data_IF_839124842419
#
_entry.id   IF_839124842419
#
_cell.length_a   1.000
_cell.length_b   1.000
_cell.length_c   1.000
_cell.angle_alpha   90.00
_cell.angle_beta   90.00
_cell.angle_gamma   90.00
#
_symmetry.space_group_name_H-M   'P 1'
#
loop_
_entity.id
_entity.type
_entity.pdbx_description
1 polymer ?
#
# COMPACT_ATOMS: atom_id res chain seq x y z
N UNK A 1 -37.38 -10.45 63.33
CA UNK A 1 -38.07 -9.89 61.66
C UNK A 1 -36.55 -9.49 60.72
N UNK A 2 -36.70 -10.18 59.79
CA UNK A 2 -35.45 -10.64 58.82
C UNK A 2 -35.87 -9.59 57.37
N UNK A 3 -35.39 -8.40 57.33
CA UNK A 3 -35.70 -7.66 56.20
C UNK A 3 -34.61 -8.21 54.66
N UNK A 4 -35.45 -8.52 54.33
CA UNK A 4 -35.03 -8.54 52.85
C UNK A 4 -34.80 -7.32 52.06
N UNK A 5 -33.08 -6.80 51.67
CA UNK A 5 -33.26 -5.83 50.79
C UNK A 5 -33.19 -6.34 48.92
N UNK A 6 -33.91 -5.19 48.69
CA UNK A 6 -34.34 -5.84 47.20
C UNK A 6 -33.07 -4.95 46.54
N UNK A 7 -32.16 -6.19 45.62
CA UNK A 7 -31.03 -5.32 44.85
C UNK A 7 -31.91 -4.62 43.48
N UNK A 8 -31.78 -4.03 43.66
CA UNK A 8 -32.24 -3.61 41.82
C UNK A 8 -31.23 -3.31 41.64
N UNK A 9 -30.97 -4.52 40.33
CA UNK A 9 -30.29 -4.01 39.05
C UNK A 9 -30.43 -3.17 38.19
N UNK A 10 -29.85 -1.68 38.07
CA UNK A 10 -30.13 -0.54 36.94
C UNK A 10 -29.27 -1.21 35.66
N UNK A 11 -30.11 -2.29 35.00
CA UNK A 11 -29.24 -2.55 33.46
C UNK A 11 -29.42 -0.77 32.82
N UNK A 12 -28.24 -0.46 32.91
CA UNK A 12 -27.59 1.11 31.65
C UNK A 12 -27.91 0.35 30.19
N UNK A 13 -29.28 0.69 29.85
CA UNK A 13 -29.16 0.81 28.13
C UNK A 13 -28.17 1.64 27.31
N UNK A 14 -27.25 1.33 26.89
CA UNK A 14 -26.25 2.56 26.56
C UNK A 14 -26.97 2.81 24.77
N UNK A 15 -27.74 3.85 25.19
CA UNK A 15 -28.54 4.14 23.68
C UNK A 15 -27.25 4.43 22.87
N UNK A 16 -27.57 3.97 22.17
CA UNK A 16 -26.33 3.90 20.90
C UNK A 16 -26.72 5.83 20.02
N UNK A 17 -25.43 6.29 20.30
CA UNK A 17 -25.59 7.43 19.77
C UNK A 17 -25.89 7.58 18.34
N UNK A 18 -27.12 8.48 17.94
CA UNK A 18 -27.68 8.43 16.15
C UNK A 18 -26.12 8.94 15.60
N UNK A 19 -26.04 8.42 13.95
CA UNK A 19 -25.28 8.34 13.44
C UNK A 19 -25.66 9.80 12.27
N UNK A 20 -25.66 10.69 12.68
CA UNK A 20 -25.98 11.70 11.53
C UNK A 20 -25.14 12.09 10.02
N UNK A 21 -24.21 10.72 10.11
CA UNK A 21 -23.01 10.38 8.65
C UNK A 21 -23.82 8.96 8.49
N UNK A 22 -22.64 8.44 8.22
CA UNK A 22 -22.82 6.99 7.63
C UNK A 22 -21.69 6.04 8.72
N UNK A 23 -22.62 5.06 9.14
CA UNK A 23 -21.57 3.79 9.40
C UNK A 23 -20.89 2.90 8.57
N UNK A 24 -18.99 3.04 9.14
CA UNK A 24 -18.31 2.90 8.40
C UNK A 24 -17.52 1.68 9.37
N UNK A 25 -17.92 0.08 8.40
CA UNK A 25 -17.16 -1.28 9.70
C UNK A 25 -15.99 -1.32 8.73
N UNK A 26 -14.41 -1.22 10.29
CA UNK A 26 -13.43 -1.48 10.33
C UNK A 26 -12.31 -2.64 10.77
N UNK A 27 -11.20 -2.25 10.81
CA UNK A 27 -10.79 -3.16 11.53
C UNK A 27 -10.79 -3.42 12.78
N UNK A 28 -11.31 -1.93 13.55
CA UNK A 28 -10.84 -2.00 14.68
C UNK A 28 -12.99 -1.49 15.26
N UNK A 29 -13.57 -2.38 14.59
CA UNK A 29 -14.60 -2.14 14.53
C UNK A 29 -16.00 -1.33 13.79
N UNK A 30 -16.71 -0.13 13.97
CA UNK A 30 -17.25 0.37 13.48
C UNK A 30 -17.12 2.22 13.57
N UNK A 31 -17.18 3.37 12.63
CA UNK A 31 -17.32 4.69 12.98
C UNK A 31 -17.98 5.13 12.16
N UNK A 32 -19.05 6.53 12.65
CA UNK A 32 -19.84 7.06 11.88
C UNK A 32 -18.97 8.32 11.22
N UNK A 33 -19.22 8.21 10.37
CA UNK A 33 -18.16 9.01 9.15
C UNK A 33 -18.99 10.14 8.42
N UNK A 34 -18.58 11.63 8.36
CA UNK A 34 -19.96 11.98 8.05
C UNK A 34 -20.18 12.05 6.85
N UNK A 35 -21.04 12.38 5.70
CA UNK A 35 -22.08 12.09 4.62
C UNK A 35 -20.85 12.28 3.68
N UNK A 36 -20.51 13.59 3.88
CA UNK A 36 -18.75 13.92 2.37
C UNK A 36 -17.90 15.23 3.59
N UNK A 37 -16.69 13.68 3.66
CA UNK A 37 -15.62 14.04 4.67
C UNK A 37 -15.08 15.28 3.98
N UNK A 38 -14.88 16.46 4.41
CA UNK A 38 -14.04 18.03 4.23
C UNK A 38 -12.87 17.73 4.36
N UNK A 39 -12.24 17.76 5.49
CA UNK A 39 -10.89 17.58 6.46
C UNK A 39 -10.29 16.31 6.30
N UNK A 40 -10.39 15.61 5.07
CA UNK A 40 -9.59 14.08 5.71
C UNK A 40 -7.82 14.24 5.98
N UNK A 41 -7.63 13.33 6.92
CA UNK A 41 -6.37 12.69 7.49
C UNK A 41 -6.01 11.59 7.03
N UNK A 42 -5.07 11.04 6.37
CA UNK A 42 -4.28 9.94 5.85
C UNK A 42 -2.94 9.60 6.15
N UNK A 43 -2.77 8.33 7.25
CA UNK A 43 -1.67 8.16 7.96
C UNK A 43 -0.92 6.78 7.02
N UNK A 44 -1.28 6.69 6.10
CA UNK A 44 -0.40 5.55 5.21
C UNK A 44 -0.01 6.06 3.79
N UNK A 45 1.09 5.60 3.19
CA UNK A 45 1.25 6.03 1.52
C UNK A 45 -0.17 5.33 1.05
N UNK A 46 -0.69 4.25 0.85
CA UNK A 46 -1.91 3.41 0.64
C UNK A 46 -3.35 4.54 0.52
N UNK A 47 -3.62 5.06 1.82
CA UNK A 47 -4.63 6.00 2.00
C UNK A 47 -4.45 6.96 1.05
N UNK A 48 -2.92 7.52 0.97
CA UNK A 48 -2.94 8.76 0.08
C UNK A 48 -3.27 8.45 -1.56
N UNK A 49 -2.80 7.59 -1.65
CA UNK A 49 -2.68 7.26 -2.86
C UNK A 49 -4.12 7.03 -3.24
N UNK A 50 -5.42 6.00 -2.74
CA UNK A 50 -6.33 6.07 -2.39
C UNK A 50 -7.69 7.18 -2.43
N UNK A 51 -7.21 8.13 -1.57
CA UNK A 51 -7.95 9.62 -1.38
C UNK A 51 -7.80 9.70 -2.83
N UNK A 52 -6.41 10.71 -3.23
CA UNK A 52 -6.36 11.17 -4.43
C UNK A 52 -6.96 10.77 -5.59
N UNK A 53 -7.07 8.94 -5.92
CA UNK A 53 -7.34 8.57 -6.81
C UNK A 53 -9.27 8.74 -7.06
N UNK A 54 -9.72 8.52 -5.73
CA UNK A 54 -10.81 9.33 -5.58
C UNK A 54 -11.61 10.66 -5.34
N UNK A 55 -10.49 11.11 -5.58
CA UNK A 55 -10.60 12.80 -6.10
C UNK A 55 -10.98 13.72 -4.82
N UNK A 56 -10.43 12.91 -3.63
CA UNK A 56 -10.45 13.43 -2.08
C UNK A 56 -9.14 14.33 -1.58
N UNK A 57 -8.56 15.46 -2.02
CA UNK A 57 -7.19 15.75 -1.51
C UNK A 57 -7.13 16.16 0.03
N UNK A 58 -6.13 15.19 0.82
CA UNK A 58 -6.31 15.15 1.96
C UNK A 58 -5.29 16.52 2.91
N UNK A 59 -5.77 17.23 3.64
CA UNK A 59 -5.21 17.99 4.37
C UNK A 59 -3.97 17.93 5.33
N UNK A 60 -4.14 16.58 5.50
CA UNK A 60 -3.06 16.38 6.16
C UNK A 60 -2.38 14.81 5.78
N UNK A 61 -1.37 14.08 5.09
CA UNK A 61 -0.45 13.12 5.27
C UNK A 61 0.63 12.85 5.80
N UNK A 62 1.33 11.53 6.10
CA UNK A 62 2.48 11.20 6.80
C UNK A 62 2.83 10.95 5.19
N UNK A 63 4.44 10.68 5.31
CA UNK A 63 5.41 10.63 4.56
C UNK A 63 6.34 9.07 4.84
N UNK A 64 6.80 8.34 3.71
CA UNK A 64 7.40 7.19 3.99
C UNK A 64 8.25 7.33 4.98
N UNK A 65 9.38 8.71 5.20
CA UNK A 65 10.41 8.46 6.05
C UNK A 65 10.70 9.83 6.49
N UNK A 66 11.60 10.20 7.55
CA UNK A 66 11.88 11.51 7.74
C UNK A 66 12.35 12.48 5.91
N UNK A 67 11.90 13.98 6.33
CA UNK A 67 12.44 14.62 5.25
C UNK A 67 12.32 14.32 3.85
N UNK A 68 11.56 13.23 3.55
CA UNK A 68 11.46 13.18 2.05
C UNK A 68 10.09 13.69 2.04
N UNK A 69 9.99 14.01 0.30
CA UNK A 69 8.38 14.24 -0.08
C UNK A 69 7.78 13.36 -0.62
N UNK A 70 6.24 13.51 -0.47
CA UNK A 70 5.04 12.31 -1.08
C UNK A 70 6.09 12.18 -2.27
N UNK A 71 5.52 10.38 -2.05
CA UNK A 71 5.88 9.73 -3.60
C UNK A 71 5.68 10.96 -5.01
N UNK A 72 6.94 10.64 -5.42
CA UNK A 72 6.81 11.74 -6.87
C UNK A 72 5.94 11.21 -8.01
N UNK A 73 5.50 9.68 -8.23
CA UNK A 73 4.28 9.64 -9.35
C UNK A 73 3.30 10.52 -8.81
N UNK A 74 2.76 10.72 -7.69
CA UNK A 74 1.67 11.74 -7.31
C UNK A 74 1.34 13.23 -7.74
N UNK A 75 2.55 13.65 -7.95
CA UNK A 75 3.09 14.92 -8.88
C UNK A 75 2.46 15.88 -8.05
N UNK A 76 1.72 17.08 -8.46
CA UNK A 76 1.00 17.89 -8.31
C UNK A 76 0.09 18.07 -7.20
N UNK A 77 -0.53 16.83 -7.26
CA UNK A 77 -1.81 16.39 -6.54
C UNK A 77 -1.54 16.31 -4.74
N UNK A 78 0.16 16.63 -4.45
CA UNK A 78 0.37 16.49 -3.01
C UNK A 78 0.43 18.11 -2.82
N UNK A 79 0.49 18.78 -3.38
CA UNK A 79 0.72 20.38 -3.35
C UNK A 79 -0.42 20.41 -2.16
N UNK A 80 0.42 21.51 -0.83
CA UNK A 80 -0.40 22.29 -0.25
C UNK A 80 -1.16 21.02 1.06
N UNK A 81 -1.15 19.83 0.53
CA UNK A 81 -0.96 19.11 1.64
C UNK A 81 -0.19 18.95 2.94
N UNK A 82 -0.35 18.87 4.22
CA UNK A 82 0.00 19.22 5.63
C UNK A 82 1.02 17.87 5.74
N UNK A 83 2.12 17.97 6.19
CA UNK A 83 2.83 17.29 6.41
C UNK A 83 3.22 16.50 8.05
N UNK A 84 1.87 15.80 8.09
CA UNK A 84 1.89 15.35 9.67
C UNK A 84 2.63 14.11 10.76
N UNK A 85 3.92 14.02 9.57
CA UNK A 85 4.72 13.08 10.63
C UNK A 85 5.60 12.09 9.28
N UNK A 86 6.00 10.73 10.02
CA UNK A 86 5.97 9.61 9.20
C UNK A 86 5.00 8.92 9.10
N UNK A 87 4.94 7.62 8.54
CA UNK A 87 4.03 6.31 9.00
C UNK A 87 4.75 5.71 10.08
N UNK A 88 5.44 5.67 10.41
CA UNK A 88 6.48 5.07 11.93
C UNK A 88 5.47 6.19 13.18
N UNK A 89 5.91 7.29 12.72
CA UNK A 89 5.88 8.24 13.77
C UNK A 89 4.86 9.72 13.17
N UNK A 90 3.35 9.27 13.39
CA UNK A 90 2.43 10.37 12.93
C UNK A 90 1.90 11.11 14.16
N UNK A 91 2.20 12.78 13.81
CA UNK A 91 2.59 13.62 15.13
C UNK A 91 0.95 13.93 15.20
N UNK A 92 0.20 13.25 16.23
CA UNK A 92 -1.26 13.95 16.76
C UNK A 92 -1.73 15.45 17.38
N UNK A 93 -0.25 15.85 17.68
CA UNK A 93 -0.17 17.28 17.49
C UNK A 93 -0.92 17.84 16.34
N UNK A 94 -0.40 18.12 15.34
CA UNK A 94 -0.48 18.55 14.42
C UNK A 94 -1.43 17.75 13.33
N UNK A 95 -1.85 16.83 13.48
CA UNK A 95 -3.61 16.06 13.73
C UNK A 95 -4.59 17.20 13.79
N UNK A 96 -4.31 16.83 15.15
CA UNK A 96 -5.35 17.66 15.89
C UNK A 96 -5.91 18.79 15.06
N UNK A 97 -4.55 19.83 15.25
CA UNK A 97 -4.20 21.49 14.66
C UNK A 97 -4.89 21.39 13.60
N UNK A 98 -4.88 20.38 12.45
CA UNK A 98 -5.45 20.06 11.20
C UNK A 98 -7.26 20.14 11.55
N UNK A 99 -7.79 20.13 12.39
CA UNK A 99 -9.06 19.72 12.72
C UNK A 99 -9.93 18.95 11.76
N UNK A 100 -9.59 17.31 11.77
CA UNK A 100 -10.30 16.68 10.66
C UNK A 100 -11.31 16.17 11.43
N UNK A 101 -12.02 16.05 10.24
CA UNK A 101 -13.71 14.99 10.01
C UNK A 101 -13.48 13.85 9.86
N UNK A 102 -12.71 13.21 9.17
CA UNK A 102 -11.84 11.83 8.87
C UNK A 102 -10.69 11.88 8.77
N UNK A 103 -10.13 10.22 9.60
CA UNK A 103 -8.73 10.09 9.50
C UNK A 103 -9.06 8.66 8.91
N UNK A 104 -7.86 8.23 7.83
CA UNK A 104 -8.11 6.71 7.44
C UNK A 104 -6.44 6.55 7.32
N UNK A 105 -6.50 5.14 8.14
CA UNK A 105 -5.13 4.81 8.57
C UNK A 105 -5.28 2.96 8.16
N UNK A 106 -4.27 2.11 8.64
CA UNK A 106 -4.50 1.25 8.86
C UNK A 106 -3.95 0.80 10.29
N UNK A 107 -4.48 -0.86 10.82
CA UNK A 107 -4.15 -1.31 11.82
C UNK A 107 -2.77 -2.04 11.85
N UNK A 108 -2.43 -2.47 11.67
CA UNK A 108 -1.27 -2.80 11.37
C UNK A 108 0.22 -1.98 12.08
N UNK A 109 -0.19 -0.43 11.39
CA UNK A 109 0.83 0.38 11.77
C UNK A 109 0.24 1.08 12.62
N UNK A 110 -1.40 1.69 12.84
CA UNK A 110 -1.33 2.12 13.88
C UNK A 110 -2.72 1.66 14.85
N UNK A 111 -3.05 0.55 15.02
CA UNK A 111 -3.78 -0.31 15.97
C UNK A 111 -4.06 0.11 17.41
N UNK A 112 -2.01 0.43 17.66
CA UNK A 112 -1.95 0.54 19.15
C UNK A 112 -2.49 2.31 19.52
N UNK A 113 -2.26 2.91 18.83
CA UNK A 113 -2.95 4.63 19.26
C UNK A 113 -4.47 4.76 18.44
N UNK A 114 -5.18 3.71 18.06
CA UNK A 114 -6.46 4.23 17.52
C UNK A 114 -7.51 4.76 18.57
N UNK A 115 -7.46 4.43 19.73
CA UNK A 115 -8.13 5.50 21.06
C UNK A 115 -7.75 6.85 20.91
N UNK A 116 -6.44 7.68 20.64
CA UNK A 116 -6.12 8.32 20.60
C UNK A 116 -6.44 8.96 19.16
N UNK A 117 -6.70 8.51 17.94
CA UNK A 117 -7.10 8.95 16.63
C UNK A 117 -8.64 9.34 16.81
N UNK A 118 -9.00 8.17 17.25
CA UNK A 118 -10.40 8.40 17.67
C UNK A 118 -11.30 9.54 18.30
N UNK A 119 -10.35 10.12 19.18
CA UNK A 119 -10.84 11.05 20.12
C UNK A 119 -10.50 12.50 19.18
N UNK A 120 -9.69 12.39 18.30
CA UNK A 120 -9.30 13.44 17.15
C UNK A 120 -10.50 13.30 16.27
N UNK A 121 -10.95 12.55 15.75
CA UNK A 121 -11.90 12.64 14.70
C UNK A 121 -12.27 11.32 14.68
N UNK A 122 -13.23 10.79 13.86
CA UNK A 122 -13.54 9.91 13.14
C UNK A 122 -12.71 8.93 12.54
N UNK A 123 -12.15 7.86 12.92
CA UNK A 123 -11.14 7.13 12.41
C UNK A 123 -11.42 5.54 11.77
N UNK A 124 -10.98 5.61 10.60
CA UNK A 124 -11.42 4.31 10.13
C UNK A 124 -9.77 3.15 9.44
N UNK A 125 -9.86 2.29 9.97
CA UNK A 125 -8.79 1.53 10.02
C UNK A 125 -8.80 0.50 9.18
N UNK A 126 -8.39 -0.11 8.00
CA UNK A 126 -8.12 -0.77 7.09
C UNK A 126 -7.42 -2.09 7.72
N UNK A 127 -7.41 -3.39 7.46
CA UNK A 127 -6.82 -4.76 8.68
C UNK A 127 -5.13 -4.31 8.14
N UNK A 128 -4.61 -4.13 7.12
CA UNK A 128 -3.37 -4.31 6.95
C UNK A 128 -3.09 -3.35 5.55
N UNK A 129 -2.14 -3.64 4.76
CA UNK A 129 -1.43 -2.91 3.79
C UNK A 129 -0.81 -4.01 3.08
N UNK A 130 -0.21 -3.41 1.50
CA UNK A 130 0.35 -4.33 0.53
C UNK A 130 -0.89 -4.99 0.28
N UNK A 131 -0.86 -6.37 0.12
CA UNK A 131 -1.38 -7.71 -0.54
C UNK A 131 -3.23 -7.18 -0.53
N UNK A 132 -3.37 -6.09 0.93
CA UNK A 132 -5.22 -5.72 0.82
C UNK A 132 -5.16 -4.46 0.13
N UNK A 133 -4.63 -3.73 -0.68
CA UNK A 133 -4.54 -2.32 -1.08
C UNK A 133 -6.15 -2.47 -1.63
N UNK A 134 -6.58 -3.45 -2.82
CA UNK A 134 -7.99 -3.39 -3.69
C UNK A 134 -9.00 -3.18 -2.45
N UNK A 135 -9.28 -3.63 -1.70
CA UNK A 135 -10.26 -3.65 -0.14
C UNK A 135 -9.87 -2.56 0.56
N UNK A 136 -8.63 -2.20 0.41
CA UNK A 136 -8.40 -0.75 1.33
C UNK A 136 -8.95 0.50 0.69
N UNK A 137 -8.90 0.56 -1.63
CA UNK A 137 -9.32 1.07 -2.12
C UNK A 137 -10.95 1.21 -1.61
N UNK A 138 -11.38 0.38 -1.71
CA UNK A 138 -13.27 0.13 -1.55
C UNK A 138 -13.19 0.50 -0.17
N UNK A 139 -12.65 0.45 0.83
CA UNK A 139 -12.50 0.95 2.18
C UNK A 139 -12.78 2.35 2.72
N UNK A 140 -11.83 3.04 1.72
CA UNK A 140 -11.55 4.26 1.70
C UNK A 140 -12.90 4.69 0.52
N UNK A 141 -13.00 4.46 -0.12
CA UNK A 141 -14.51 4.82 -1.05
C UNK A 141 -15.93 4.70 -0.15
N UNK A 142 -15.95 3.99 0.89
CA UNK A 142 -16.86 3.53 1.93
C UNK A 142 -16.70 4.77 2.56
N UNK A 143 -15.33 5.16 3.12
CA UNK A 143 -15.15 5.99 4.06
C UNK A 143 -15.71 7.30 3.87
N UNK A 144 -15.08 7.42 2.22
CA UNK A 144 -15.22 9.07 1.65
C UNK A 144 -16.38 9.28 0.72
N UNK A 145 -17.26 8.33 1.34
CA UNK A 145 -18.68 8.58 0.38
C UNK A 145 -18.83 8.89 -1.18
N UNK A 146 -17.57 7.54 -1.83
CA UNK A 146 -17.19 7.71 -3.24
C UNK A 146 -17.26 5.63 -3.37
N UNK A 147 -18.00 4.81 -3.00
CA UNK A 147 -18.11 3.56 -2.90
C UNK A 147 -18.29 2.97 -4.84
N UNK A 148 -19.35 3.76 -5.43
CA UNK A 148 -19.19 3.82 -6.92
C UNK A 148 -17.66 4.21 -7.69
N UNK A 149 -17.32 4.94 -7.47
CA UNK A 149 -15.92 5.18 -8.06
C UNK A 149 -14.80 4.44 -7.64
N UNK A 150 -14.60 3.76 -6.68
CA UNK A 150 -13.74 2.97 -5.64
C UNK A 150 -13.91 1.68 -6.60
N UNK A 151 -15.14 1.19 -7.08
CA UNK A 151 -15.60 0.14 -7.75
C UNK A 151 -15.09 0.18 -8.83
N UNK A 152 -15.57 1.79 -9.66
CA UNK A 152 -14.86 1.83 -11.31
C UNK A 152 -13.46 1.89 -11.40
N UNK A 153 -12.72 2.76 -11.02
CA UNK A 153 -11.21 2.36 -10.83
C UNK A 153 -10.79 1.08 -10.53
N UNK A 154 -11.34 0.19 -9.33
CA UNK A 154 -10.91 -0.97 -9.59
C UNK A 154 -10.93 -2.04 -10.56
N UNK A 155 -12.61 -1.85 -11.56
CA UNK A 155 -12.82 -2.50 -12.49
C UNK A 155 -11.69 -1.85 -13.60
N UNK A 156 -11.69 -0.90 -13.83
CA UNK A 156 -10.84 -0.56 -14.61
C UNK A 156 -9.07 -1.11 -14.79
N UNK A 157 -8.80 -0.93 -13.43
CA UNK A 157 -6.95 -1.82 -12.82
C UNK A 157 -7.43 -3.19 -13.90
N UNK A 158 -8.54 -4.27 -13.16
CA UNK A 158 -8.66 -5.53 -14.03
C UNK A 158 -8.91 -5.62 -14.95
N UNK A 159 -9.70 -5.07 -15.62
CA UNK A 159 -9.17 -4.89 -17.36
C UNK A 159 -8.09 -4.78 -18.15
N UNK A 160 -7.81 -2.87 -17.31
CA UNK A 160 -5.97 -3.65 -17.98
C UNK A 160 -5.36 -4.52 -17.74
N UNK A 161 -5.05 -5.22 -16.54
CA UNK A 161 -4.32 -6.47 -16.34
C UNK A 161 -4.81 -7.54 -17.14
N UNK A 162 -5.87 -8.20 -17.30
CA UNK A 162 -6.31 -8.66 -18.47
C UNK A 162 -5.80 -8.27 -19.84
N UNK A 163 -5.82 -7.26 -20.28
CA UNK A 163 -5.47 -6.45 -21.68
C UNK A 163 -3.79 -6.97 -21.79
N UNK A 164 -3.30 -6.82 -20.74
CA UNK A 164 -1.81 -6.74 -20.98
C UNK A 164 -1.44 -8.46 -21.04
N UNK A 165 -2.22 -9.39 -19.62
CA UNK A 165 -2.11 -10.90 -19.83
C UNK A 165 -2.14 -11.31 -21.82
N UNK A 166 -3.28 -10.84 -22.22
CA UNK A 166 -3.75 -11.27 -23.22
C UNK A 166 -2.42 -10.95 -24.57
N UNK A 167 -2.37 -9.55 -24.04
CA UNK A 167 -1.30 -9.20 -25.33
C UNK A 167 0.16 -9.90 -25.29
N UNK A 168 0.21 -9.92 -23.99
CA UNK A 168 1.78 -10.60 -23.74
C UNK A 168 1.50 -12.35 -24.11
N UNK A 169 0.63 -12.71 -23.49
CA UNK A 169 0.53 -14.50 -23.88
C UNK A 169 -0.06 -14.70 -25.71
N UNK A 170 -0.33 -13.69 -26.05
CA UNK A 170 -0.35 -13.59 -27.54
C UNK A 170 0.56 -14.11 -28.57
N UNK A 171 2.03 -13.60 -27.89
CA UNK A 171 3.51 -13.50 -28.51
C UNK A 171 3.68 -16.05 -27.85
N UNK A 172 2.95 -16.59 -27.30
CA UNK A 172 3.34 -17.69 -26.43
C UNK A 172 3.41 -18.00 -24.90
N UNK A 173 4.22 -18.23 -24.82
CA UNK A 173 4.58 -18.08 -22.71
C UNK A 173 4.50 -16.93 -22.44
N UNK A 174 3.96 -16.67 -21.72
CA UNK A 174 4.00 -15.27 -20.64
C UNK A 174 5.65 -15.26 -20.47
N UNK A 175 6.04 -14.33 -19.90
CA UNK A 175 7.35 -14.28 -19.60
C UNK A 175 7.76 -14.28 -18.14
N UNK A 176 8.72 -15.48 -17.71
CA UNK A 176 9.01 -14.87 -16.12
C UNK A 176 9.30 -13.46 -15.78
N UNK A 177 8.75 -13.11 -14.54
CA UNK A 177 9.64 -12.09 -13.79
C UNK A 177 10.05 -12.41 -12.51
N UNK A 178 11.06 -11.77 -12.20
CA UNK A 178 11.89 -11.51 -10.58
C UNK A 178 12.27 -10.05 -10.32
N UNK A 179 12.22 -10.29 -9.04
CA UNK A 179 11.92 -8.39 -8.38
C UNK A 179 12.64 -8.53 -7.01
N UNK A 180 14.25 -7.90 -7.38
CA UNK A 180 14.54 -7.62 -6.25
C UNK A 180 14.40 -6.36 -5.38
N UNK A 181 14.93 -5.80 -4.56
CA UNK A 181 14.76 -4.81 -3.63
C UNK A 181 15.68 -4.70 -2.88
N UNK A 182 16.92 -3.70 -3.21
CA UNK A 182 18.05 -3.71 -2.37
C UNK A 182 17.55 -2.46 -0.96
N UNK A 183 17.55 -3.00 0.09
CA UNK A 183 17.58 -1.87 1.10
C UNK A 183 19.00 -1.85 2.21
N UNK A 184 18.97 -0.78 3.20
CA UNK A 184 19.93 -0.83 3.89
C UNK A 184 20.41 -2.39 4.76
N UNK A 185 21.49 -3.06 4.61
CA UNK A 185 21.89 -3.97 5.45
C UNK A 185 20.89 -5.45 4.83
N UNK A 186 20.10 -5.40 3.77
CA UNK A 186 19.47 -6.35 2.97
C UNK A 186 19.18 -6.67 1.62
N UNK A 187 19.37 -7.58 1.18
CA UNK A 187 18.98 -8.00 -0.37
C UNK A 187 17.44 -9.07 -0.51
N UNK A 188 16.81 -8.20 -0.73
CA UNK A 188 15.15 -8.97 -0.47
C UNK A 188 14.56 -9.06 -1.73
N UNK A 189 14.65 -10.51 -1.90
CA UNK A 189 13.33 -11.17 -3.32
C UNK A 189 12.26 -11.30 -2.69
N UNK A 190 11.96 -10.65 -3.37
CA UNK A 190 9.98 -10.03 -2.94
C UNK A 190 9.53 -11.06 -3.57
N UNK A 191 8.01 -11.75 -2.74
CA UNK A 191 7.46 -13.01 -2.89
C UNK A 191 5.93 -12.55 -3.29
N UNK A 192 4.90 -13.35 -3.79
CA UNK A 192 3.78 -13.01 -3.92
C UNK A 192 3.08 -11.98 -3.01
N UNK A 193 3.08 -12.21 -1.50
CA UNK A 193 2.37 -11.64 -0.23
C UNK A 193 2.63 -10.23 -0.16
N UNK A 194 2.93 -9.50 -1.39
CA UNK A 194 2.99 -8.23 -1.36
C UNK A 194 2.33 -7.36 -2.24
N UNK A 195 2.13 -6.13 -2.64
CA UNK A 195 1.87 -5.04 -3.96
C UNK A 195 2.58 -5.22 -5.03
N UNK A 196 3.38 -5.88 -5.15
CA UNK A 196 4.20 -5.73 -6.81
C UNK A 196 3.92 -7.50 -7.31
N UNK A 197 3.46 -8.36 -6.11
CA UNK A 197 3.20 -9.86 -6.11
C UNK A 197 1.99 -9.72 -6.83
N UNK A 198 0.96 -8.57 -6.06
CA UNK A 198 -0.45 -8.79 -6.31
C UNK A 198 -0.60 -8.89 -7.57
N UNK A 199 0.15 -7.53 -7.92
CA UNK A 199 0.02 -7.19 -9.61
C UNK A 199 0.18 -8.02 -10.35
N UNK A 200 1.56 -8.68 -10.36
CA UNK A 200 2.13 -9.65 -11.33
C UNK A 200 1.24 -10.86 -11.25
N UNK A 201 0.59 -11.61 -10.21
CA UNK A 201 -0.48 -11.97 -10.19
C UNK A 201 -1.83 -12.34 -10.87
N UNK A 202 -2.34 -10.84 -10.80
CA UNK A 202 -3.19 -10.15 -11.72
C UNK A 202 -3.03 -10.15 -13.23
N UNK A 203 -2.03 -9.97 -13.73
CA UNK A 203 -2.07 -10.30 -15.04
C UNK A 203 -0.98 -11.69 -15.30
N UNK A 204 -0.93 -12.55 -14.28
CA UNK A 204 -0.89 -14.19 -14.58
C UNK A 204 0.88 -13.95 -14.83
N UNK A 205 1.81 -13.09 -14.62
CA UNK A 205 2.86 -13.25 -15.30
C UNK A 205 3.65 -14.37 -14.10
N UNK A 206 4.37 -15.39 -14.94
CA UNK A 206 5.06 -16.52 -13.78
C UNK A 206 6.14 -15.81 -12.95
N UNK A 207 6.51 -16.60 -12.02
CA UNK A 207 7.86 -15.98 -10.97
C UNK A 207 9.02 -17.06 -10.96
N UNK A 208 10.05 -17.10 -10.94
CA UNK A 208 11.10 -18.46 -10.19
C UNK A 208 10.41 -18.46 -9.33
N UNK A 209 10.90 -20.05 -9.19
CA UNK A 209 10.23 -20.89 -8.39
C UNK A 209 10.40 -20.44 -6.82
N UNK A 210 11.47 -19.87 -6.90
CA UNK A 210 12.27 -19.13 -5.02
C UNK A 210 11.07 -18.23 -5.03
N UNK A 211 10.52 -17.52 -6.41
CA UNK A 211 9.83 -16.22 -5.59
C UNK A 211 8.28 -16.47 -5.24
N UNK A 212 8.01 -17.44 -6.11
CA UNK A 212 7.03 -18.32 -5.99
C UNK A 212 6.18 -18.92 -4.85
N UNK A 213 6.18 -18.08 -3.52
CA UNK A 213 5.52 -18.58 -2.29
C UNK A 213 4.82 -17.31 -2.15
N UNK A 214 3.90 -17.44 -1.00
CA UNK A 214 2.48 -17.03 -0.37
C UNK A 214 3.42 -15.98 0.98
N UNK A 215 4.48 -15.58 0.80
CA UNK A 215 4.99 -14.60 2.18
C UNK A 215 5.61 -13.35 1.40
N UNK A 216 5.84 -12.26 2.34
CA UNK A 216 6.46 -11.24 1.76
C UNK A 216 7.44 -11.15 1.03
N UNK A 217 8.80 -11.28 1.63
CA UNK A 217 10.36 -11.52 0.78
C UNK A 217 10.61 -12.77 1.51
N UNK A 218 12.08 -13.37 0.75
CA UNK A 218 12.62 -14.01 1.62
C UNK A 218 14.10 -12.85 1.56
N UNK A 219 14.81 -12.40 2.67
CA UNK A 219 16.35 -12.53 2.66
C UNK A 219 17.47 -13.09 2.12
N UNK A 220 17.88 -12.50 0.90
CA UNK A 220 19.16 -13.54 0.34
C UNK A 220 20.71 -12.99 0.85
N UNK A 221 21.42 -14.01 0.17
CA UNK A 221 22.75 -13.29 0.03
C UNK A 221 22.80 -13.02 -1.16
N UNK A 222 24.41 -12.81 -1.74
CA UNK A 222 24.74 -12.74 -3.51
C UNK A 222 25.13 -13.74 -3.62
N UNK A 223 25.39 -15.24 -3.05
CA UNK A 223 25.28 -16.77 -3.41
C UNK A 223 24.05 -17.19 -3.84
N UNK A 224 22.76 -15.99 -3.47
CA UNK A 224 21.91 -16.92 -3.86
C UNK A 224 20.89 -15.93 -4.95
N UNK A 225 21.62 -15.06 -6.01
CA UNK A 225 21.42 -14.53 -6.70
C UNK A 225 20.77 -15.25 -8.23
N UNK A 226 21.31 -16.59 -8.53
CA UNK A 226 21.07 -17.33 -9.37
C UNK A 226 19.56 -17.74 -9.30
N UNK A 227 18.97 -17.89 -8.39
CA UNK A 227 17.48 -18.72 -7.62
C UNK A 227 16.60 -17.15 -8.08
N UNK A 228 17.08 -16.07 -8.65
CA UNK A 228 15.98 -15.22 -9.08
C UNK A 228 15.86 -15.22 -10.48
N UNK A 229 16.99 -16.34 -11.31
CA UNK A 229 16.94 -16.34 -12.89
C UNK A 229 15.30 -16.17 -13.09
N UNK A 230 15.26 -15.25 -14.21
CA UNK A 230 14.06 -15.52 -15.05
C UNK A 230 13.80 -14.61 -16.45
N UNK A 231 12.96 -14.43 -17.46
CA UNK A 231 13.17 -13.39 -18.53
C UNK A 231 13.26 -12.06 -18.32
N UNK A 232 12.51 -11.62 -17.50
CA UNK A 232 12.66 -10.14 -16.84
C UNK A 232 12.85 -10.29 -15.40
N UNK A 233 14.11 -9.65 -14.88
CA UNK A 233 14.38 -8.82 -13.46
C UNK A 233 14.33 -7.05 -12.96
N UNK A 234 13.05 -7.07 -12.34
CA UNK A 234 13.25 -5.41 -11.56
C UNK A 234 13.78 -5.19 -10.63
N UNK A 235 14.16 -4.58 -10.70
CA UNK A 235 15.14 -4.06 -8.67
C UNK A 235 14.98 -2.93 -8.97
N UNK A 236 15.16 -2.43 -7.75
CA UNK A 236 14.91 -1.09 -6.84
C UNK A 236 15.56 -0.86 -5.57
N UNK A 237 16.05 0.12 -5.12
CA UNK A 237 16.54 0.45 -4.09
C UNK A 237 15.89 1.55 -3.45
N UNK A 238 16.20 1.27 -1.93
CA UNK A 238 15.27 1.77 -1.48
C UNK A 238 16.18 3.10 -0.11
N UNK A 239 16.39 3.97 -0.21
CA UNK A 239 16.91 4.61 0.90
C UNK A 239 18.51 5.20 -0.41
N UNK A 240 19.50 5.54 0.56
CA UNK A 240 20.88 5.74 0.19
C UNK A 240 21.41 4.39 -0.70
N UNK A 241 21.64 4.13 -1.85
CA UNK A 241 22.12 3.33 -2.31
C UNK A 241 23.37 2.62 -2.10
N UNK A 242 24.52 4.05 -1.61
CA UNK A 242 25.57 3.91 -0.88
C UNK A 242 25.70 2.76 0.49
N UNK A 243 24.84 2.51 0.78
CA UNK A 243 23.95 2.05 2.23
C UNK A 243 23.80 0.55 1.80
N UNK A 244 23.76 -0.06 0.92
CA UNK A 244 23.07 -1.50 0.41
C UNK A 244 24.08 -2.07 -0.37
N UNK A 245 23.53 -2.70 -0.69
CA UNK A 245 24.37 -4.14 -1.24
C UNK A 245 24.65 -4.22 -2.80
N UNK A 246 23.66 -3.42 -3.23
CA UNK A 246 23.15 -3.07 -5.03
C UNK A 246 24.74 -2.93 -5.80
N UNK A 247 25.73 -2.16 -5.18
CA UNK A 247 26.79 -1.95 -6.31
C UNK A 247 27.51 -3.48 -6.62
N UNK A 248 28.14 -4.48 -5.05
CA UNK A 248 28.12 -5.13 -4.87
C UNK A 248 27.60 -6.62 -5.49
N UNK A 249 25.95 -6.47 -5.93
CA UNK A 249 25.49 -7.14 -6.68
C UNK A 249 25.37 -6.84 -7.65
N UNK A 250 25.38 -6.32 -8.50
CA UNK A 250 25.48 -5.88 -9.65
C UNK A 250 26.45 -6.32 -10.64
N UNK A 251 28.09 -5.84 -9.43
CA UNK A 251 29.69 -6.31 -9.94
C UNK A 251 29.76 -7.55 -9.89
N UNK A 252 28.85 -8.56 -9.36
CA UNK A 252 29.02 -10.01 -9.29
C UNK A 252 29.08 -10.60 -10.32
N UNK A 253 30.13 -11.65 -10.27
CA UNK A 253 30.05 -12.37 -11.49
C UNK A 253 28.61 -13.46 -11.81
N UNK A 254 27.95 -13.74 -10.47
CA UNK A 254 27.00 -14.18 -9.96
C UNK A 254 25.98 -13.14 -11.17
N UNK A 255 25.48 -12.22 -11.03
CA UNK A 255 24.65 -11.26 -11.53
C UNK A 255 24.85 -11.29 -13.16
N UNK A 256 26.12 -11.41 -13.70
CA UNK A 256 26.27 -11.39 -15.20
C UNK A 256 25.79 -12.54 -15.86
N UNK A 257 25.98 -13.82 -14.79
CA UNK A 257 24.97 -14.93 -15.66
C UNK A 257 23.62 -15.40 -15.38
N UNK A 258 22.85 -14.36 -14.91
CA UNK A 258 21.59 -14.04 -14.77
C UNK A 258 21.02 -13.81 -16.33
N UNK A 259 19.79 -15.12 -16.79
CA UNK A 259 19.19 -14.49 -18.41
C UNK A 259 18.83 -13.12 -18.53
N UNK A 260 17.90 -13.00 -17.06
CA UNK A 260 17.66 -11.31 -17.79
C UNK A 260 18.46 -10.66 -17.92
N UNK A 261 19.96 -10.05 -17.06
CA UNK A 261 21.10 -9.54 -17.43
C UNK A 261 21.55 -9.69 -18.91
N UNK A 262 22.13 -11.26 -19.13
CA UNK A 262 22.71 -11.48 -20.49
C UNK A 262 21.32 -11.10 -21.33
N UNK A 263 20.40 -11.07 -21.61
CA UNK A 263 19.28 -10.78 -22.54
C UNK A 263 19.03 -8.70 -22.31
N UNK A 264 19.71 -8.12 -21.00
CA UNK A 264 19.50 -6.39 -21.14
C UNK A 264 18.30 -6.42 -21.00
N UNK A 265 17.61 -7.50 -19.81
CA UNK A 265 16.62 -7.41 -19.26
C UNK A 265 15.76 -7.32 -17.98
N UNK A 266 17.45 -6.70 -17.68
CA UNK A 266 17.42 -6.41 -15.64
C UNK A 266 17.37 -5.15 -15.79
N UNK A 267 16.56 -4.47 -15.11
CA UNK A 267 15.77 -2.88 -15.58
C UNK A 267 15.62 -2.31 -13.52
N UNK A 268 16.41 -1.46 -13.71
CA UNK A 268 16.33 -0.53 -12.14
C UNK A 268 14.55 0.00 -12.48
N UNK A 269 14.07 0.13 -11.38
CA UNK A 269 12.63 0.63 -11.43
C UNK A 269 12.71 1.64 -10.48
N UNK A 270 11.71 2.67 -10.15
CA UNK A 270 11.72 3.30 -9.27
C UNK A 270 10.83 2.69 -8.16
N UNK A 271 11.85 2.64 -6.49
CA UNK A 271 11.11 2.17 -5.31
C UNK A 271 9.82 2.94 -5.09
N UNK A 272 9.83 4.47 -5.27
CA UNK A 272 8.41 4.84 -4.72
C UNK A 272 7.38 4.45 -5.08
N UNK A 273 7.50 4.38 -7.01
CA UNK A 273 6.39 3.36 -7.49
C UNK A 273 6.24 2.15 -6.96
N UNK A 274 7.60 1.12 -7.36
CA UNK A 274 7.17 -0.14 -6.93
C UNK A 274 6.69 -0.82 -6.27
N UNK A 275 7.05 0.28 -4.98
CA UNK A 275 7.32 -0.35 -3.10
C UNK A 275 6.49 0.54 -2.16
N UNK A 276 6.46 1.97 -2.32
CA UNK A 276 5.68 2.91 -1.51
C UNK A 276 4.69 3.21 -2.10
N UNK A 277 3.81 2.68 -2.96
CA UNK A 277 3.09 3.45 -3.74
C UNK A 277 2.23 2.61 -3.25
N UNK A 278 1.72 1.49 -3.13
CA UNK A 278 0.63 0.59 -2.42
C UNK A 278 -0.84 1.01 -2.72
N UNK A 279 -1.39 1.41 -3.86
CA UNK A 279 -2.58 1.83 -4.24
C UNK A 279 -3.21 1.86 -5.64
N UNK A 280 -3.62 2.25 -5.85
CA UNK A 280 -4.52 2.02 -7.46
C UNK A 280 -3.96 3.11 -8.30
N UNK A 281 -3.31 4.24 -7.77
CA UNK A 281 -2.40 5.01 -8.63
C UNK A 281 -1.05 4.13 -8.88
N UNK A 282 -0.37 4.10 -8.01
CA UNK A 282 0.49 3.27 -8.09
C UNK A 282 0.80 2.18 -9.17
N UNK A 283 -0.51 1.15 -8.57
CA UNK A 283 -0.66 0.14 -9.65
C UNK A 283 -0.57 0.47 -11.24
N UNK A 284 -1.29 1.24 -11.33
CA UNK A 284 -1.63 2.03 -12.88
C UNK A 284 -0.28 2.13 -13.56
N UNK A 285 1.04 3.22 -12.49
CA UNK A 285 1.84 3.44 -12.90
C UNK A 285 2.97 2.23 -12.81
N UNK A 286 2.92 1.00 -12.58
CA UNK A 286 3.67 -0.46 -12.64
C UNK A 286 3.30 -0.63 -14.16
N UNK A 287 1.74 -0.98 -13.95
CA UNK A 287 1.71 -1.40 -15.24
C UNK A 287 1.67 -0.73 -16.83
N UNK A 288 2.02 0.69 -16.37
CA UNK A 288 2.60 1.43 -17.72
C UNK A 288 4.21 1.36 -17.93
N UNK A 289 5.18 1.22 -16.50
CA UNK A 289 6.18 0.19 -16.82
C UNK A 289 6.34 -1.07 -17.24
N UNK A 290 5.62 -1.90 -16.87
CA UNK A 290 5.49 -3.21 -17.41
C UNK A 290 4.99 -3.39 -18.72
N UNK A 291 4.16 -2.34 -19.23
CA UNK A 291 3.89 -2.22 -20.68
C UNK A 291 5.01 -2.11 -21.38
N UNK A 292 5.93 -0.97 -21.02
CA UNK A 292 6.79 -0.51 -21.46
C UNK A 292 8.24 -1.44 -21.77
N UNK A 293 8.30 -2.76 -20.96
CA UNK A 293 9.27 -3.63 -20.73
C UNK A 293 9.39 -4.27 -20.96
N UNK A 294 8.00 -5.28 -21.14
CA UNK A 294 7.36 -6.51 -21.51
C UNK A 294 7.35 -6.54 -22.95
N UNK A 295 7.97 -6.58 -24.07
CA UNK A 295 7.86 -6.41 -25.30
C UNK A 295 8.73 -7.33 -25.80
#
# INVERSE_FOLDING_TARGET
VKAWGLLVVVLGLALAQPCNGRWVKHAMGESCVPKVPQRVVVLDTGELDSALALGVKPVGAVTATPNQPFQRYLGSQTQGIEVVGTIAQPSLEKILALRPDLILTNKLRHGAIYDQLSRIAPTVMAESVGVVWKENLLLAGEALGRSTQARVLLAQYERRASQLRNRLGGRGRLPSVSILRFVPGQIRSMNKANFIGTILSDIGLPRPAFQNKDTFADYISLERLPDLDADYLFYSTFGDPLKTDQAAALASPLWGRLKAVQNKRAIAVDDDTWFLAIGILGAHKVMDDLERFLR
#
